data_IF_503132467928
#
_entry.id   IF_503132467928
#
_cell.length_a   1.000
_cell.length_b   1.000
_cell.length_c   1.000
_cell.angle_alpha   90.00
_cell.angle_beta   90.00
_cell.angle_gamma   90.00
#
_symmetry.space_group_name_H-M   'P 1'
#
loop_
_entity.id
_entity.type
_entity.pdbx_description
1 polymer ?
#
# COMPACT_ATOMS: atom_id res chain seq x y z
N UNK A 1 -105.82 0.79 -11.23
CA UNK A 1 -104.94 0.49 -12.01
C UNK A 1 -103.50 0.93 -11.94
N UNK A 2 -102.64 0.51 -11.74
CA UNK A 2 -101.44 0.33 -10.99
C UNK A 2 -100.86 0.70 -9.83
N UNK A 3 -100.57 0.10 -8.68
CA UNK A 3 -100.13 -0.06 -7.95
C UNK A 3 -98.45 0.29 -8.04
N UNK A 4 -97.46 1.24 -7.58
CA UNK A 4 -96.34 1.46 -7.76
C UNK A 4 -95.84 0.97 -6.18
N UNK A 5 -95.28 -0.66 -5.45
CA UNK A 5 -94.77 -0.67 -4.37
C UNK A 5 -93.18 -0.52 -3.93
N UNK A 6 -92.93 0.61 -2.79
CA UNK A 6 -91.80 1.41 -2.54
C UNK A 6 -91.43 -0.19 -1.76
N UNK A 7 -90.20 -0.08 -2.64
CA UNK A 7 -89.33 -1.44 -1.28
C UNK A 7 -87.96 -1.06 -1.31
N UNK A 8 -88.20 -0.67 0.70
CA UNK A 8 -87.43 -0.24 1.33
C UNK A 8 -85.97 -0.80 0.77
N UNK A 9 -84.95 -1.03 0.86
CA UNK A 9 -83.40 -1.23 0.97
C UNK A 9 -82.75 -1.13 2.07
N UNK A 10 -82.91 -1.80 3.30
CA UNK A 10 -82.14 -2.00 4.62
C UNK A 10 -80.47 -2.20 4.03
N UNK A 11 -79.93 -1.43 3.95
CA UNK A 11 -78.37 -1.31 4.46
C UNK A 11 -77.84 -1.74 5.43
N UNK A 12 -77.32 -2.89 6.14
CA UNK A 12 -76.57 -3.46 6.73
C UNK A 12 -75.42 -3.10 7.12
N UNK A 13 -74.53 -2.15 7.19
CA UNK A 13 -73.42 -1.78 7.07
C UNK A 13 -72.42 -2.98 8.63
N UNK A 14 -71.82 -3.57 8.06
CA UNK A 14 -70.77 -4.01 8.82
C UNK A 14 -69.89 -3.60 9.29
N UNK A 15 -69.48 -3.20 10.09
CA UNK A 15 -68.21 -2.78 10.30
C UNK A 15 -67.41 -3.91 10.81
N UNK A 16 -66.74 -4.25 9.91
CA UNK A 16 -65.72 -5.11 9.70
C UNK A 16 -64.31 -4.12 10.16
N UNK A 17 -63.55 -4.73 11.26
CA UNK A 17 -62.39 -4.08 12.24
C UNK A 17 -61.14 -4.41 11.24
N UNK A 18 -60.50 -3.92 10.57
CA UNK A 18 -59.72 -4.07 9.93
C UNK A 18 -58.34 -4.09 11.01
N UNK A 19 -58.16 -5.20 11.37
CA UNK A 19 -57.09 -5.90 12.26
C UNK A 19 -55.50 -5.17 11.34
N UNK A 20 -54.83 -4.04 11.12
CA UNK A 20 -53.37 -4.60 9.75
C UNK A 20 -52.52 -5.30 11.08
N UNK A 21 -52.24 -6.11 10.46
CA UNK A 21 -50.82 -6.49 11.45
C UNK A 21 -49.86 -5.67 11.21
N UNK A 22 -49.57 -5.37 12.05
CA UNK A 22 -48.04 -4.57 12.52
C UNK A 22 -47.17 -5.46 11.67
N UNK A 23 -46.26 -4.62 10.50
CA UNK A 23 -45.82 -5.47 9.56
C UNK A 23 -44.66 -4.74 10.62
N UNK A 24 -43.89 -6.39 11.24
CA UNK A 24 -42.42 -6.19 12.15
C UNK A 24 -41.56 -5.78 10.56
N UNK A 25 -40.91 -4.56 11.78
CA UNK A 25 -39.18 -3.91 10.72
C UNK A 25 -38.89 -4.95 10.44
N UNK A 26 -38.43 -5.68 9.33
CA UNK A 26 -37.69 -6.37 8.54
C UNK A 26 -36.38 -5.90 8.99
N UNK A 27 -35.89 -6.90 9.69
CA UNK A 27 -34.77 -7.24 10.23
C UNK A 27 -33.89 -7.41 8.39
N UNK A 28 -33.26 -6.16 8.27
CA UNK A 28 -32.60 -6.40 7.09
C UNK A 28 -31.64 -7.40 7.00
N UNK A 29 -31.54 -8.16 5.97
CA UNK A 29 -31.18 -9.75 6.64
C UNK A 29 -29.33 -9.32 6.75
N UNK A 30 -28.63 -10.06 7.78
CA UNK A 30 -27.42 -10.05 7.82
C UNK A 30 -27.06 -10.27 6.68
N UNK A 31 -26.01 -9.37 6.15
CA UNK A 31 -24.79 -8.88 5.04
C UNK A 31 -24.08 -10.38 5.05
N UNK A 32 -24.34 -11.20 4.31
CA UNK A 32 -23.18 -12.40 4.65
C UNK A 32 -21.73 -11.77 4.69
N UNK A 33 -21.42 -12.23 5.93
CA UNK A 33 -19.54 -11.62 5.96
C UNK A 33 -18.95 -12.15 4.62
N UNK A 34 -18.20 -11.00 4.09
CA UNK A 34 -17.96 -11.24 2.55
C UNK A 34 -16.44 -12.40 3.26
N UNK A 35 -16.49 -13.27 2.85
CA UNK A 35 -14.74 -13.69 3.04
C UNK A 35 -13.84 -12.79 2.34
N UNK A 36 -12.48 -12.57 3.39
CA UNK A 36 -11.24 -12.19 3.39
C UNK A 36 -10.65 -12.64 2.90
N UNK A 37 -9.54 -12.34 1.42
CA UNK A 37 -8.92 -12.75 0.72
C UNK A 37 -7.51 -12.52 1.66
N UNK A 38 -7.01 -14.03 1.35
CA UNK A 38 -5.10 -13.99 1.92
C UNK A 38 -4.90 -12.90 2.03
N UNK A 39 -3.97 -12.49 3.06
CA UNK A 39 -3.32 -10.99 3.18
C UNK A 39 -2.21 -11.02 4.40
N UNK A 40 -1.26 -10.10 4.59
CA UNK A 40 -0.73 -10.10 5.58
C UNK A 40 0.80 -10.67 5.48
N UNK A 41 1.82 -10.44 6.85
CA UNK A 41 1.50 -10.12 7.96
C UNK A 41 1.20 -8.64 7.93
N UNK A 42 0.45 -7.73 8.29
CA UNK A 42 1.01 -6.65 8.94
C UNK A 42 1.38 -6.26 10.29
N UNK A 43 2.68 -5.92 10.74
CA UNK A 43 3.34 -6.10 11.92
C UNK A 43 2.97 -4.47 12.78
N UNK A 44 1.84 -4.17 13.40
CA UNK A 44 1.88 -3.08 13.89
C UNK A 44 2.07 -3.14 15.09
N UNK A 45 3.28 -2.11 15.35
CA UNK A 45 3.65 -1.61 16.60
C UNK A 45 2.95 -0.29 17.05
N UNK A 46 3.18 -0.16 18.66
CA UNK A 46 2.57 0.32 19.45
C UNK A 46 4.07 1.25 20.22
N UNK A 47 3.61 2.24 20.73
CA UNK A 47 4.51 3.07 21.85
C UNK A 47 4.97 2.39 23.02
N UNK A 48 3.93 1.61 23.40
CA UNK A 48 4.61 0.56 24.76
C UNK A 48 5.67 -0.57 24.49
N UNK A 49 6.07 -0.79 23.16
CA UNK A 49 6.65 -1.75 22.49
C UNK A 49 6.16 -3.24 22.14
N UNK A 50 4.78 -2.85 22.51
CA UNK A 50 3.83 -3.92 21.93
C UNK A 50 3.62 -4.28 20.53
N UNK A 51 3.53 -5.38 19.66
CA UNK A 51 3.04 -5.64 18.42
C UNK A 51 2.21 -6.49 18.35
N UNK A 52 0.79 -6.16 17.62
CA UNK A 52 0.10 -6.98 16.57
C UNK A 52 0.77 -7.65 15.42
N UNK A 53 0.73 -8.70 14.94
CA UNK A 53 0.67 -9.48 13.77
C UNK A 53 -0.42 -9.85 13.39
N UNK A 54 -1.17 -9.29 12.21
CA UNK A 54 -2.47 -8.90 11.36
C UNK A 54 -1.91 -10.06 9.95
N UNK A 55 -2.79 -11.18 9.90
CA UNK A 55 -2.93 -11.81 8.45
C UNK A 55 -4.48 -12.14 8.80
N UNK A 56 -5.08 -12.90 7.14
CA UNK A 56 -5.22 -13.69 6.81
C UNK A 56 -5.58 -14.78 6.22
N UNK A 57 -6.13 -15.87 6.51
CA UNK A 57 -5.05 -17.22 6.04
C UNK A 57 -6.20 -17.68 5.09
N UNK A 58 -5.99 -18.83 4.47
CA UNK A 58 -6.31 -19.72 3.51
C UNK A 58 -7.59 -19.86 3.65
N UNK A 59 -8.45 -19.57 4.66
CA UNK A 59 -9.32 -19.82 5.25
C UNK A 59 -10.78 -18.74 4.62
N UNK A 60 -9.85 -17.52 4.78
CA UNK A 60 -10.79 -16.05 4.94
C UNK A 60 -10.41 -15.62 6.03
N UNK A 61 -9.91 -16.41 7.33
CA UNK A 61 -10.12 -16.33 8.78
C UNK A 61 -9.06 -15.28 8.75
N UNK A 62 -9.75 -14.44 9.76
CA UNK A 62 -8.59 -12.83 10.55
C UNK A 62 -7.56 -13.54 11.28
N UNK A 63 -6.21 -13.68 11.97
CA UNK A 63 -5.77 -13.77 12.45
C UNK A 63 -4.84 -12.25 13.23
N UNK A 64 -5.16 -12.16 14.27
CA UNK A 64 -4.83 -11.03 14.90
C UNK A 64 -3.44 -11.87 16.26
N UNK A 65 -2.62 -11.99 16.23
CA UNK A 65 -1.68 -12.11 17.10
C UNK A 65 -0.97 -11.05 18.02
N UNK A 66 -1.50 -10.75 19.16
CA UNK A 66 -0.36 -10.35 20.07
C UNK A 66 0.96 -10.36 20.51
N UNK A 67 1.67 -9.85 21.04
CA UNK A 67 2.92 -9.96 21.23
C UNK A 67 3.42 -8.49 22.14
N UNK A 68 3.90 -9.01 23.74
CA UNK A 68 3.92 -7.98 24.84
C UNK A 68 5.22 -7.00 24.67
N UNK A 69 6.39 -7.80 23.50
CA UNK A 69 7.39 -7.27 23.23
C UNK A 69 7.98 -7.89 21.67
N UNK A 70 8.68 -7.04 21.47
CA UNK A 70 9.11 -7.82 20.09
C UNK A 70 10.24 -8.10 20.47
N UNK A 71 10.62 -9.95 20.22
CA UNK A 71 12.07 -10.24 20.13
C UNK A 71 13.20 -9.39 18.80
N UNK A 72 14.32 -9.28 19.10
CA UNK A 72 15.46 -8.45 18.13
C UNK A 72 15.21 -9.53 17.16
N UNK A 73 14.92 -10.43 17.24
CA UNK A 73 14.88 -11.56 15.96
C UNK A 73 13.18 -12.47 15.80
N UNK A 74 12.63 -11.22 15.83
CA UNK A 74 11.02 -11.45 15.13
C UNK A 74 11.42 -11.87 13.75
N UNK A 75 10.72 -13.29 13.68
CA UNK A 75 10.73 -13.87 12.09
C UNK A 75 9.40 -14.50 11.95
N UNK A 76 8.92 -15.04 10.72
CA UNK A 76 7.43 -15.04 10.73
C UNK A 76 7.94 -15.27 8.76
N UNK A 77 6.45 -15.78 8.61
CA UNK A 77 6.59 -16.20 6.74
C UNK A 77 5.47 -15.74 6.33
N UNK A 78 5.90 -15.34 4.71
CA UNK A 78 5.33 -14.73 3.70
C UNK A 78 4.43 -15.42 2.97
N UNK A 79 3.36 -15.30 2.54
CA UNK A 79 2.59 -16.13 1.54
C UNK A 79 2.11 -15.05 0.54
N UNK A 80 1.86 -15.63 -0.67
CA UNK A 80 1.40 -15.30 -2.05
C UNK A 80 -0.34 -15.19 -1.81
N UNK A 81 -0.74 -14.53 -2.49
CA UNK A 81 -2.46 -14.16 -2.65
C UNK A 81 -2.96 -16.32 -3.17
N UNK A 82 -2.63 -16.75 -3.37
CA UNK A 82 -3.16 -17.87 -3.79
C UNK A 82 -2.37 -18.66 -2.19
N UNK A 83 -1.89 -18.36 -1.29
CA UNK A 83 -1.71 -19.17 -0.11
C UNK A 83 -0.31 -20.16 -0.71
N UNK A 84 0.38 -19.64 -1.03
CA UNK A 84 1.72 -20.64 -0.94
C UNK A 84 3.06 -19.88 -0.24
N UNK A 85 3.25 -21.03 0.33
CA UNK A 85 4.57 -20.24 1.48
C UNK A 85 6.00 -20.12 0.31
N UNK A 86 6.33 -18.41 0.75
CA UNK A 86 7.57 -17.77 -0.49
C UNK A 86 8.72 -17.65 0.64
N UNK A 87 9.26 -17.27 1.23
CA UNK A 87 10.16 -17.24 2.22
C UNK A 87 9.88 -16.34 3.61
N UNK A 88 11.00 -16.95 4.73
CA UNK A 88 10.76 -15.80 5.91
C UNK A 88 11.33 -14.62 5.70
N UNK A 89 10.53 -13.88 6.53
CA UNK A 89 11.39 -12.36 6.90
C UNK A 89 11.71 -12.48 8.30
N UNK A 90 12.73 -11.58 8.48
CA UNK A 90 12.79 -11.57 10.00
C UNK A 90 13.24 -9.90 9.65
N UNK A 91 12.30 -8.99 11.15
CA UNK A 91 13.01 -7.99 11.08
C UNK A 91 13.98 -7.64 11.67
N UNK A 92 14.14 -6.24 11.22
CA UNK A 92 15.65 -5.62 11.26
C UNK A 92 15.28 -3.31 11.81
N UNK A 93 16.40 -3.91 12.07
CA UNK A 93 16.43 -2.05 12.56
C UNK A 93 16.54 -1.19 11.22
N UNK A 94 15.37 0.06 10.90
CA UNK A 94 15.13 0.41 9.52
C UNK A 94 15.37 2.10 9.97
N UNK A 95 16.62 2.76 8.61
CA UNK A 95 16.62 4.03 9.03
C UNK A 95 16.94 4.53 7.42
N UNK A 96 16.91 6.06 7.19
CA UNK A 96 16.99 6.75 6.22
C UNK A 96 18.59 6.05 5.21
N UNK A 97 18.25 5.55 3.91
CA UNK A 97 19.84 5.49 3.55
C UNK A 97 20.08 6.48 2.85
N UNK A 98 21.43 6.87 2.86
CA UNK A 98 22.38 7.87 1.85
C UNK A 98 21.73 8.09 0.32
N UNK A 99 21.57 9.40 0.21
CA UNK A 99 20.91 9.23 -0.84
C UNK A 99 21.91 9.32 -2.10
N UNK A 100 23.06 9.36 -1.99
CA UNK A 100 24.16 8.81 -3.03
C UNK A 100 25.40 7.76 -2.47
N UNK A 101 25.01 6.68 -3.57
CA UNK A 101 26.46 5.72 -3.37
C UNK A 101 27.42 5.75 -4.84
N UNK A 102 28.25 4.66 -3.75
CA UNK A 102 29.22 5.03 -5.11
C UNK A 102 28.74 3.66 -5.80
N UNK A 103 29.49 4.15 -7.61
CA UNK A 103 29.23 2.91 -8.05
C UNK A 103 29.45 1.43 -8.33
N UNK A 104 28.31 0.62 -7.79
CA UNK A 104 28.73 -0.89 -8.12
C UNK A 104 29.36 -1.43 -9.50
N UNK A 105 30.13 -2.63 -9.35
CA UNK A 105 30.39 -3.18 -10.17
C UNK A 105 29.25 -3.61 -11.03
N UNK A 106 28.21 -4.05 -11.02
CA UNK A 106 26.16 -4.02 -11.66
C UNK A 106 25.39 -3.52 -10.55
N UNK A 107 24.41 -2.97 -11.27
CA UNK A 107 23.07 -2.30 -10.91
C UNK A 107 22.09 -3.04 -11.52
N UNK A 108 21.39 -3.49 -11.00
CA UNK A 108 19.91 -3.78 -11.42
C UNK A 108 18.79 -3.40 -11.03
N UNK A 109 18.53 -2.40 -12.25
CA UNK A 109 17.54 -1.85 -12.60
C UNK A 109 15.74 -2.43 -12.83
N UNK A 110 14.31 -2.07 -11.90
CA UNK A 110 13.35 -2.42 -12.43
C UNK A 110 12.90 -1.25 -11.87
N UNK A 111 11.25 -1.30 -12.31
CA UNK A 111 10.62 -0.41 -11.76
C UNK A 111 9.14 -1.00 -11.76
N UNK A 112 7.74 0.01 -11.54
CA UNK A 112 6.82 -0.86 -11.51
C UNK A 112 5.64 -2.29 -11.53
N UNK A 113 6.38 -2.96 -10.46
CA UNK A 113 6.13 -4.10 -10.32
C UNK A 113 4.31 -4.28 -10.08
N UNK A 114 3.68 -3.72 -9.23
CA UNK A 114 2.05 -3.02 -9.50
C UNK A 114 1.94 -4.76 -8.67
N UNK A 115 2.64 -5.27 -7.65
CA UNK A 115 2.04 -6.06 -6.89
C UNK A 115 1.68 -7.29 -7.84
N UNK A 116 2.69 -7.45 -8.60
CA UNK A 116 2.53 -8.58 -9.13
C UNK A 116 4.12 -9.49 -9.05
N UNK A 117 3.66 -10.21 -8.67
CA UNK A 117 4.55 -11.45 -7.76
C UNK A 117 5.14 -11.84 -8.47
N UNK A 118 4.53 -12.58 -9.48
CA UNK A 118 5.39 -13.60 -10.36
C UNK A 118 6.28 -13.19 -11.05
N UNK A 119 5.74 -11.96 -11.93
CA UNK A 119 6.89 -11.31 -12.50
C UNK A 119 7.50 -10.60 -12.05
N UNK A 120 8.04 -9.68 -10.70
CA UNK A 120 8.85 -9.62 -9.94
C UNK A 120 10.04 -10.20 -9.82
N UNK A 121 9.19 -11.41 -9.20
CA UNK A 121 10.12 -12.48 -8.63
C UNK A 121 11.37 -13.35 -9.08
N UNK A 122 10.39 -13.22 -10.96
CA UNK A 122 10.74 -14.16 -11.94
C UNK A 122 12.05 -12.75 -12.95
N UNK A 123 11.91 -11.66 -12.77
CA UNK A 123 12.72 -10.96 -13.21
C UNK A 123 14.69 -10.49 -12.15
N UNK A 124 13.66 -11.23 -10.88
CA UNK A 124 14.84 -11.09 -9.43
C UNK A 124 15.65 -12.19 -9.85
N UNK A 125 14.79 -13.19 -10.52
CA UNK A 125 15.51 -14.57 -10.33
C UNK A 125 16.74 -15.03 -11.90
N UNK A 126 15.64 -14.09 -12.66
CA UNK A 126 16.81 -13.60 -14.20
C UNK A 126 17.90 -13.37 -13.73
N UNK A 127 18.02 -12.18 -13.39
CA UNK A 127 18.83 -10.85 -13.08
C UNK A 127 20.00 -11.60 -12.08
N UNK A 128 19.81 -12.99 -11.57
CA UNK A 128 20.68 -13.64 -10.52
C UNK A 128 20.54 -12.61 -9.27
N UNK A 129 19.33 -12.01 -9.25
CA UNK A 129 20.19 -11.06 -7.69
C UNK A 129 19.34 -11.96 -6.27
N UNK A 130 18.53 -13.04 -6.80
CA UNK A 130 17.96 -13.68 -6.07
C UNK A 130 17.74 -15.72 -6.47
N UNK A 131 18.58 -16.10 -5.39
CA UNK A 131 17.97 -17.38 -5.52
C UNK A 131 16.89 -18.11 -5.72
N UNK A 132 16.85 -19.60 -5.81
CA UNK A 132 15.51 -20.28 -5.81
C UNK A 132 14.33 -19.97 -4.86
N UNK A 133 15.44 -19.89 -3.74
CA UNK A 133 14.45 -19.72 -2.17
C UNK A 133 14.57 -17.79 -1.65
N UNK A 134 14.11 -17.42 -2.28
CA UNK A 134 14.64 -15.82 -3.15
C UNK A 134 15.65 -14.86 -1.54
N UNK A 135 16.74 -15.54 -1.75
CA UNK A 135 17.89 -15.16 -0.88
C UNK A 135 18.38 -14.15 -1.80
N UNK A 136 19.53 -13.47 -1.20
CA UNK A 136 20.33 -12.28 -2.07
C UNK A 136 21.53 -12.88 -2.28
N UNK A 137 21.82 -12.72 -3.81
CA UNK A 137 22.90 -14.06 -4.56
C UNK A 137 23.72 -12.44 -5.26
N UNK A 138 23.33 -11.52 -5.15
CA UNK A 138 24.14 -10.37 -6.17
C UNK A 138 25.14 -10.05 -5.65
N UNK A 139 25.69 -10.18 -4.15
CA UNK A 139 27.25 -10.21 -3.71
C UNK A 139 27.32 -8.70 -3.57
N UNK A 140 28.23 -7.97 -3.38
CA UNK A 140 28.13 -6.09 -3.26
C UNK A 140 27.97 -5.24 -4.66
N UNK A 141 27.03 -6.52 -5.18
CA UNK A 141 26.22 -5.42 -6.40
C UNK A 141 24.86 -4.37 -5.71
N UNK A 142 23.93 -3.65 -6.44
CA UNK A 142 22.91 -3.22 -6.16
C UNK A 142 21.94 -3.39 -6.74
N UNK A 143 20.75 -3.48 -6.10
CA UNK A 143 19.18 -3.45 -6.85
C UNK A 143 18.72 -1.94 -6.50
N UNK A 144 18.46 -1.71 -7.36
CA UNK A 144 17.65 -0.62 -7.37
C UNK A 144 15.96 -0.69 -7.96
N UNK A 145 14.82 -0.63 -7.18
CA UNK A 145 13.48 -0.42 -7.38
C UNK A 145 13.37 0.75 -7.45
N UNK A 146 12.48 1.35 -8.75
CA UNK A 146 12.62 2.84 -8.70
C UNK A 146 10.56 2.70 -8.21
N UNK A 147 9.99 2.67 -7.30
CA UNK A 147 8.78 2.79 -7.14
C UNK A 147 7.57 1.78 -7.81
N UNK A 148 6.70 2.02 -7.51
CA UNK A 148 5.08 1.53 -7.91
C UNK A 148 4.83 -0.27 -7.60
N UNK A 149 4.69 -0.65 -6.46
CA UNK A 149 4.47 -1.75 -6.26
C UNK A 149 3.13 -1.76 -5.63
N UNK A 150 2.46 -0.55 -5.06
CA UNK A 150 0.81 -0.87 -4.76
C UNK A 150 0.14 -0.57 -6.11
N UNK A 151 -1.32 -1.34 -5.80
CA UNK A 151 -2.14 -1.23 -7.18
C UNK A 151 -2.00 -1.99 -8.05
N UNK A 152 -2.82 -2.29 -8.65
CA UNK A 152 -3.29 -3.16 -9.47
C UNK A 152 -3.30 -4.43 -9.80
N UNK A 153 -2.47 -5.48 -9.07
CA UNK A 153 -1.70 -6.43 -7.86
C UNK A 153 -2.59 -7.19 -7.14
N UNK A 154 -2.10 -8.32 -6.85
CA UNK A 154 -3.13 -8.55 -5.45
C UNK A 154 -1.45 -9.05 -4.13
N UNK A 155 -0.48 -9.29 -4.88
CA UNK A 155 0.92 -9.34 -3.75
C UNK A 155 1.58 -8.27 -3.86
N UNK A 156 0.65 -6.79 -2.71
CA UNK A 156 1.09 -6.00 -2.16
C UNK A 156 2.29 -6.20 -0.95
N UNK A 157 2.08 -7.18 -0.09
CA UNK A 157 3.04 -7.13 1.06
C UNK A 157 3.97 -8.36 0.67
N UNK A 158 3.79 -9.51 -0.61
CA UNK A 158 4.96 -10.25 -0.67
C UNK A 158 6.27 -9.43 -1.34
N UNK A 159 5.93 -8.59 -2.10
CA UNK A 159 6.76 -7.61 -2.96
C UNK A 159 7.75 -6.75 -1.32
N UNK A 160 6.74 -6.02 -1.05
CA UNK A 160 7.40 -5.63 0.01
C UNK A 160 8.15 -5.62 1.16
N UNK A 161 7.53 -7.35 1.92
CA UNK A 161 8.26 -7.93 2.39
C UNK A 161 10.05 -8.91 1.59
N UNK A 162 9.38 -8.86 0.63
CA UNK A 162 10.73 -9.42 -0.34
C UNK A 162 11.69 -7.95 -0.52
N UNK A 163 11.50 -7.52 -0.80
CA UNK A 163 12.36 -5.85 -0.70
C UNK A 163 13.04 -5.50 0.95
N UNK A 164 12.42 -5.58 1.74
CA UNK A 164 12.41 -5.54 3.07
C UNK A 164 13.87 -6.56 3.62
N UNK A 165 13.55 -7.83 3.41
CA UNK A 165 14.05 -8.87 3.50
C UNK A 165 15.65 -8.16 2.85
N UNK A 166 16.04 -8.31 1.50
CA UNK A 166 16.91 -8.02 0.04
C UNK A 166 17.39 -7.16 0.87
N UNK A 167 17.62 -6.10 1.50
CA UNK A 167 18.00 -4.47 1.87
C UNK A 167 19.02 -5.33 2.87
N UNK A 168 18.92 -6.27 4.29
CA UNK A 168 19.69 -6.51 5.24
C UNK A 168 20.20 -7.46 4.66
N UNK A 169 19.89 -8.46 3.69
CA UNK A 169 21.05 -9.48 3.25
C UNK A 169 21.66 -8.69 2.20
N UNK A 170 21.10 -8.20 1.53
CA UNK A 170 22.29 -7.17 0.83
C UNK A 170 23.76 -6.19 1.76
N UNK A 171 23.22 -5.72 2.62
CA UNK A 171 23.95 -4.95 3.43
C UNK A 171 24.56 -6.18 4.03
N UNK A 172 24.84 -7.23 4.18
CA UNK A 172 25.26 -8.52 5.10
C UNK A 172 26.40 -9.00 4.00
N UNK A 173 26.06 -8.89 2.30
CA UNK A 173 26.81 -9.29 1.24
C UNK A 173 28.21 -8.51 1.27
N UNK A 174 27.80 -6.75 1.56
CA UNK A 174 28.50 -5.67 1.03
C UNK A 174 27.57 -4.91 -0.16
N UNK A 175 26.64 -5.63 -0.29
CA UNK A 175 25.95 -5.11 -1.72
C UNK A 175 24.50 -3.99 -0.89
N UNK A 176 23.57 -3.66 -2.03
CA UNK A 176 22.46 -2.52 -1.72
C UNK A 176 21.32 -2.59 -2.46
N UNK A 177 19.97 -2.35 -1.47
CA UNK A 177 19.18 -2.90 -2.24
C UNK A 177 18.94 -1.21 -2.47
N UNK A 178 18.15 -0.61 -3.04
CA UNK A 178 17.61 0.80 -3.08
C UNK A 178 16.22 0.96 -3.69
N UNK A 179 14.99 1.24 -2.62
CA UNK A 179 13.88 1.49 -3.06
C UNK A 179 13.23 3.04 -3.40
N UNK A 180 12.50 3.25 -4.04
CA UNK A 180 12.60 4.50 -4.69
C UNK A 180 10.45 4.49 -4.00
N UNK A 181 10.09 6.18 -3.65
CA UNK A 181 8.87 6.17 -3.44
C UNK A 181 8.47 6.54 -4.90
N UNK A 182 7.04 5.96 -5.40
CA UNK A 182 6.79 6.11 -7.00
C UNK A 182 5.18 6.97 -6.39
N UNK A 183 4.55 7.31 -7.52
CA UNK A 183 3.50 7.67 -7.49
C UNK A 183 2.19 6.72 -6.96
N UNK A 184 2.18 5.64 -6.87
CA UNK A 184 1.06 4.53 -6.28
C UNK A 184 1.79 4.64 -4.83
N UNK A 185 2.49 4.58 -4.28
CA UNK A 185 3.26 4.72 -3.30
C UNK A 185 2.45 6.11 -2.20
N UNK A 186 2.70 7.24 -3.26
CA UNK A 186 1.92 8.57 -2.30
C UNK A 186 0.30 8.54 -2.61
N UNK A 187 -0.11 8.19 -3.68
CA UNK A 187 -1.42 7.74 -3.63
C UNK A 187 -2.15 7.14 -2.88
N UNK A 188 -1.65 5.69 -2.52
CA UNK A 188 -1.95 4.98 -1.82
C UNK A 188 -2.07 5.44 -0.11
N UNK A 189 -1.11 5.96 0.40
CA UNK A 189 -0.91 6.20 1.36
C UNK A 189 -1.21 7.81 1.74
N UNK A 190 -1.91 8.50 0.79
CA UNK A 190 -2.46 9.71 0.81
C UNK A 190 -4.07 9.58 0.44
N UNK A 191 -4.31 8.60 0.79
CA UNK A 191 -5.77 7.72 0.47
C UNK A 191 -6.26 8.19 -0.71
N UNK A 192 -5.61 8.07 -1.67
CA UNK A 192 -6.34 7.91 -3.10
C UNK A 192 -5.97 6.49 -3.74
N UNK A 193 -6.92 5.72 -3.24
CA UNK A 193 -7.53 4.08 -3.56
C UNK A 193 -8.30 3.64 -4.75
N UNK A 194 -8.13 4.86 -5.86
CA UNK A 194 -8.84 4.26 -7.25
C UNK A 194 -8.80 2.86 -7.93
N UNK A 195 -6.99 2.49 -7.47
CA UNK A 195 -6.30 1.47 -8.29
C UNK A 195 -6.52 0.22 -7.34
N UNK A 196 -6.43 0.49 -5.62
CA UNK A 196 -6.17 -0.13 -5.13
C UNK A 196 -7.49 -1.81 -4.82
N UNK A 197 -6.87 -2.60 -4.66
CA UNK A 197 -7.62 -4.00 -4.62
C UNK A 197 -8.69 -4.08 -3.63
N UNK A 198 -10.42 -4.11 -3.99
CA UNK A 198 -10.73 -4.58 -2.56
C UNK A 198 -10.88 -5.27 -1.52
N UNK A 199 -9.94 -6.61 -1.59
CA UNK A 199 -9.08 -7.09 -1.07
C UNK A 199 -8.38 -6.82 0.32
N UNK A 200 -7.85 -5.28 0.20
CA UNK A 200 -6.81 -4.35 1.07
C UNK A 200 -7.61 -3.31 2.00
N UNK A 201 -8.80 -2.65 1.19
CA UNK A 201 -9.65 -2.01 2.00
C UNK A 201 -10.81 -2.63 2.81
N UNK A 202 -11.15 -3.96 2.25
CA UNK A 202 -12.23 -4.85 2.80
C UNK A 202 -11.17 -5.39 4.37
N UNK A 203 -10.08 -5.59 4.68
CA UNK A 203 -9.30 -5.93 5.84
C UNK A 203 -9.14 -4.88 6.35
N UNK A 204 -8.83 -3.67 6.01
CA UNK A 204 -8.60 -2.53 6.80
C UNK A 204 -10.05 -2.03 7.34
N UNK A 205 -11.09 -1.86 6.60
CA UNK A 205 -12.61 -2.05 7.37
C UNK A 205 -12.74 -2.67 8.48
N UNK A 206 -12.09 -4.10 8.06
CA UNK A 206 -12.85 -5.32 9.48
C UNK A 206 -11.93 -4.64 10.83
N UNK A 207 -11.25 -4.37 10.41
CA UNK A 207 -10.09 -3.84 11.62
C UNK A 207 -10.52 -2.12 12.30
N UNK A 208 -11.92 -1.75 12.08
CA UNK A 208 -11.67 -0.39 11.94
C UNK A 208 -10.84 0.79 11.56
N UNK A 209 -10.70 0.74 11.05
CA UNK A 209 -9.24 1.95 10.47
C UNK A 209 -9.57 1.86 9.04
N UNK A 210 -8.70 2.27 8.06
CA UNK A 210 -8.61 2.88 6.68
C UNK A 210 -7.42 2.34 6.33
N UNK A 211 -7.10 2.44 4.96
CA UNK A 211 -5.84 1.19 4.45
C UNK A 211 -4.61 1.97 4.64
N UNK A 212 -4.41 3.41 4.38
CA UNK A 212 -3.69 4.22 4.79
C UNK A 212 -3.12 4.06 6.13
N UNK A 213 -4.24 4.11 7.56
CA UNK A 213 -3.80 4.08 8.55
C UNK A 213 -3.46 2.67 9.05
N UNK A 214 -3.50 1.68 8.10
CA UNK A 214 -3.15 0.41 8.89
C UNK A 214 -1.60 0.36 8.18
N UNK A 215 -1.38 0.83 7.06
CA UNK A 215 0.40 1.33 6.56
C UNK A 215 0.82 1.79 7.64
N UNK A 216 0.19 3.08 7.93
CA UNK A 216 0.91 4.26 8.84
C UNK A 216 1.59 3.76 10.18
N UNK A 217 0.11 2.72 10.77
CA UNK A 217 1.21 2.24 12.20
C UNK A 217 2.09 1.10 11.92
N UNK A 218 2.05 0.58 10.57
CA UNK A 218 2.57 -0.80 10.08
C UNK A 218 4.29 -0.25 10.05
N UNK A 219 5.29 -1.81 10.38
CA UNK A 219 6.57 -1.95 9.80
C UNK A 219 6.88 -1.59 9.09
N UNK A 220 6.52 -1.74 7.74
CA UNK A 220 6.72 -1.56 6.48
C UNK A 220 5.98 0.00 6.14
N UNK A 221 5.26 0.40 6.61
CA UNK A 221 4.82 1.71 6.87
C UNK A 221 5.96 2.77 7.42
N UNK A 222 6.73 2.47 8.31
CA UNK A 222 7.58 3.04 9.12
C UNK A 222 8.58 2.83 8.14
N UNK A 223 8.72 1.90 7.75
CA UNK A 223 10.01 1.63 6.78
C UNK A 223 10.11 2.50 5.18
N UNK A 224 8.70 2.65 4.63
CA UNK A 224 8.60 3.32 3.76
C UNK A 224 8.63 5.03 3.87
N UNK A 225 8.32 5.52 4.80
CA UNK A 225 8.91 7.19 5.60
C UNK A 225 10.14 7.50 5.57
N UNK A 226 10.92 6.51 5.50
CA UNK A 226 12.54 6.19 5.40
C UNK A 226 13.11 6.45 4.20
N UNK A 227 12.29 5.90 2.93
CA UNK A 227 12.73 5.78 1.32
C UNK A 227 12.90 6.90 0.91
N UNK A 228 13.90 7.01 -0.33
CA UNK A 228 14.43 8.10 -0.53
C UNK A 228 13.18 8.20 -1.87
N UNK A 229 13.17 9.45 -2.56
CA UNK A 229 12.46 9.58 -3.86
C UNK A 229 13.23 10.11 -5.04
N UNK A 230 14.33 10.39 -4.44
CA UNK A 230 15.59 10.47 -5.58
C UNK A 230 16.85 10.36 -4.68
N UNK A 231 17.11 9.20 -5.79
CA UNK A 231 18.65 8.58 -5.40
C UNK A 231 20.13 8.54 -6.24
N UNK A 232 21.13 8.90 -5.77
CA UNK A 232 21.95 8.97 -7.07
C UNK A 232 23.00 7.59 -7.08
N UNK A 233 23.80 7.09 -8.05
CA UNK A 233 24.16 5.89 -8.20
C UNK A 233 25.71 6.18 -8.96
N UNK A 234 26.95 6.54 -8.35
CA UNK A 234 27.46 6.94 -8.71
C UNK A 234 27.70 8.25 -9.86
N UNK A 235 27.30 8.15 -11.65
CA UNK A 235 27.26 9.32 -12.26
C UNK A 235 25.58 9.02 -12.58
N UNK A 236 24.49 8.50 -11.74
CA UNK A 236 22.92 7.75 -12.30
C UNK A 236 22.50 8.40 -11.19
N UNK A 237 21.12 9.61 -12.03
CA UNK A 237 20.42 9.41 -10.83
C UNK A 237 18.89 9.18 -10.88
N UNK A 238 18.44 8.37 -10.36
CA UNK A 238 17.09 7.53 -10.13
C UNK A 238 16.06 8.32 -9.76
N UNK A 239 14.88 8.58 -10.05
CA UNK A 239 13.95 9.07 -9.90
C UNK A 239 12.41 8.32 -10.34
N UNK A 240 11.27 8.41 -9.59
CA UNK A 240 10.39 7.38 -10.38
C UNK A 240 9.55 8.14 -11.40
N UNK A 241 9.46 9.08 -12.01
CA UNK A 241 9.09 10.35 -13.11
C UNK A 241 10.27 10.69 -14.06
N UNK A 242 10.20 11.75 -13.21
CA UNK A 242 11.42 12.72 -14.12
C UNK A 242 11.40 13.93 -13.32
N UNK A 243 12.12 14.63 -13.56
CA UNK A 243 12.28 16.19 -13.15
C UNK A 243 12.02 17.01 -13.96
N UNK A 244 10.82 17.69 -13.61
CA UNK A 244 10.47 19.35 -14.08
C UNK A 244 11.46 20.20 -14.22
N UNK A 245 11.13 20.61 -15.80
CA UNK A 245 11.68 22.45 -15.30
C UNK A 245 11.90 23.17 -14.53
N UNK A 246 10.91 23.02 -13.51
CA UNK A 246 10.56 23.88 -12.35
C UNK A 246 10.91 23.67 -11.27
N UNK A 247 11.09 22.22 -10.97
CA UNK A 247 11.91 21.67 -10.56
C UNK A 247 13.57 21.73 -10.43
N UNK A 248 14.15 21.83 -11.79
CA UNK A 248 15.31 22.32 -11.77
C UNK A 248 15.74 23.86 -11.49
N UNK A 249 14.90 24.74 -11.35
CA UNK A 249 15.03 26.16 -11.60
C UNK A 249 15.12 26.31 -10.17
N UNK A 250 14.33 25.67 -9.44
CA UNK A 250 14.14 26.07 -7.74
C UNK A 250 15.60 25.60 -7.28
N UNK A 251 16.63 23.92 -8.05
CA UNK A 251 17.53 24.14 -7.07
C UNK A 251 17.92 23.92 -5.51
N UNK A 252 16.48 22.46 -5.70
CA UNK A 252 16.46 21.92 -4.27
C UNK A 252 17.48 20.86 -4.38
N UNK A 253 18.30 20.80 -3.07
CA UNK A 253 19.48 19.67 -2.94
C UNK A 253 18.46 18.40 -2.86
N UNK A 254 19.02 17.11 -2.81
CA UNK A 254 18.23 15.96 -3.12
C UNK A 254 18.08 15.63 -1.56
N UNK A 255 18.41 15.29 -0.49
CA UNK A 255 18.29 15.70 1.14
C UNK A 255 16.78 16.10 1.65
N UNK A 256 17.17 17.64 1.21
CA UNK A 256 16.01 18.43 1.37
C UNK A 256 14.63 17.73 0.73
N UNK A 257 14.83 17.42 -0.69
CA UNK A 257 13.39 16.95 -1.23
C UNK A 257 13.28 15.70 -0.53
N UNK A 258 13.67 14.67 -0.69
CA UNK A 258 13.46 12.97 0.29
C UNK A 258 12.99 13.22 1.39
N UNK A 259 13.20 14.17 2.13
CA UNK A 259 12.67 14.60 3.57
C UNK A 259 11.41 15.54 3.43
N UNK A 260 11.13 16.31 2.41
CA UNK A 260 9.50 16.27 2.19
C UNK A 260 8.29 15.32 1.65
N UNK A 261 9.12 14.75 0.69
CA UNK A 261 8.48 13.78 0.47
C UNK A 261 8.24 12.54 1.41
N UNK A 262 8.48 12.31 2.44
CA UNK A 262 8.65 11.58 3.56
C UNK A 262 7.62 12.54 4.40
N UNK A 263 7.84 13.34 4.67
CA UNK A 263 7.06 14.03 5.40
C UNK A 263 5.55 13.95 5.23
N UNK A 264 5.18 14.34 3.67
CA UNK A 264 4.07 14.32 3.16
C UNK A 264 3.46 12.78 2.83
N UNK A 265 4.02 11.85 2.40
CA UNK A 265 3.76 10.53 2.40
C UNK A 265 2.58 10.23 2.98
N UNK A 266 2.01 10.29 4.23
CA UNK A 266 1.18 9.70 4.48
C UNK A 266 -0.29 10.64 4.57
N UNK A 267 0.14 12.40 4.76
CA UNK A 267 -0.73 12.93 4.10
C UNK A 267 -1.60 12.98 3.18
N UNK A 268 -3.27 13.34 3.07
CA UNK A 268 -4.04 13.45 2.21
C UNK A 268 -3.98 14.61 1.44
N UNK A 269 -4.55 14.71 0.07
CA UNK A 269 -4.48 15.46 -1.08
C UNK A 269 -4.50 16.92 -0.29
N UNK A 270 -5.76 16.91 0.39
CA UNK A 270 -5.88 18.55 1.30
C UNK A 270 -5.36 18.80 2.04
N UNK A 271 -4.69 18.46 2.56
CA UNK A 271 -3.30 18.43 3.86
C UNK A 271 -2.24 19.06 3.22
N UNK A 272 -1.60 18.29 1.88
CA UNK A 272 -0.34 18.46 1.01
C UNK A 272 -0.48 20.01 0.23
N UNK A 273 -1.89 19.92 0.25
CA UNK A 273 -2.33 21.17 -0.63
C UNK A 273 -2.79 22.29 0.32
N UNK A 274 -3.08 22.11 1.69
CA UNK A 274 -3.58 23.45 2.30
C UNK A 274 -2.79 24.63 2.37
N UNK A 275 -1.43 24.84 1.82
CA UNK A 275 -0.64 26.06 1.29
C UNK A 275 -0.21 25.90 0.28
N UNK A 276 -0.70 25.97 -0.83
CA UNK A 276 -0.74 26.06 -1.89
C UNK A 276 0.86 26.40 -2.31
N UNK A 277 1.37 27.34 -1.92
CA UNK A 277 2.62 28.20 -2.05
C UNK A 277 3.96 27.18 -1.38
N UNK A 278 3.82 26.11 -0.74
CA UNK A 278 4.72 25.76 -0.01
C UNK A 278 5.37 24.71 -0.48
N UNK A 279 7.10 24.60 -0.38
CA UNK A 279 7.42 23.13 -0.88
C UNK A 279 7.01 21.90 -0.82
N UNK A 280 6.22 21.32 -0.16
CA UNK A 280 5.12 20.59 0.23
C UNK A 280 4.17 20.18 -0.55
N UNK A 281 3.30 20.99 -1.20
CA UNK A 281 2.55 21.18 -2.25
C UNK A 281 3.24 21.21 -3.50
N UNK A 282 4.23 21.63 -3.99
CA UNK A 282 4.61 21.88 -5.23
C UNK A 282 5.19 20.13 -5.61
N UNK A 283 6.32 19.55 -4.45
CA UNK A 283 6.32 18.32 -4.34
C UNK A 283 5.14 17.13 -4.65
N UNK A 284 4.64 17.37 -4.12
CA UNK A 284 2.86 16.73 -4.40
C UNK A 284 2.00 16.51 -5.67
N UNK A 285 2.61 18.54 -6.29
CA UNK A 285 1.42 18.82 -7.40
C UNK A 285 1.08 17.74 -8.69
N UNK A 286 -0.31 17.67 -8.71
CA UNK A 286 -0.94 16.64 -10.01
C UNK A 286 -0.72 17.37 -11.19
N UNK A 287 -0.46 16.67 -12.13
CA UNK A 287 -0.60 17.23 -13.88
C UNK A 287 0.62 18.77 -14.04
N UNK A 288 1.59 18.26 -14.51
CA UNK A 288 2.11 19.63 -16.02
C UNK A 288 2.89 20.54 -15.55
N UNK A 289 2.66 20.87 -14.48
CA UNK A 289 2.70 22.30 -13.44
C UNK A 289 3.96 22.24 -12.64
N UNK A 290 4.75 21.87 -12.55
CA UNK A 290 5.69 21.54 -11.46
C UNK A 290 5.77 20.62 -10.50
N UNK A 291 7.46 20.17 -10.12
CA UNK A 291 7.25 19.35 -8.83
C UNK A 291 8.01 18.00 -9.43
N UNK A 292 8.40 17.48 -8.90
CA UNK A 292 9.31 16.06 -9.16
C UNK A 292 7.81 15.58 -9.64
N UNK A 293 7.75 15.23 -10.82
CA UNK A 293 6.65 14.47 -12.16
C UNK A 293 6.31 13.18 -11.69
N UNK A 294 5.81 13.22 -10.27
CA UNK A 294 5.14 12.08 -9.85
C UNK A 294 4.58 11.25 -10.33
N UNK A 295 3.60 11.60 -11.92
CA UNK A 295 2.91 11.54 -12.35
C UNK A 295 3.12 11.47 -14.34
N UNK A 296 3.19 10.27 -14.54
CA UNK A 296 3.18 9.99 -16.08
C UNK A 296 4.33 10.45 -16.81
N UNK A 297 5.86 9.08 -16.85
CA UNK A 297 6.03 8.59 -17.81
C UNK A 297 6.62 7.29 -17.25
N UNK A 298 6.20 6.13 -17.80
CA UNK A 298 6.92 4.85 -17.79
C UNK A 298 8.07 5.22 -18.31
N UNK A 299 9.15 5.95 -17.97
CA UNK A 299 10.24 5.85 -18.61
C UNK A 299 11.62 5.78 -17.74
N UNK A 300 12.38 4.56 -17.31
CA UNK A 300 13.33 4.62 -16.66
C UNK A 300 13.97 5.86 -17.21
N UNK A 301 14.09 6.98 -16.55
CA UNK A 301 15.53 7.96 -16.64
C UNK A 301 16.79 7.60 -15.67
N UNK A 302 17.41 7.33 -16.70
CA UNK A 302 18.88 6.78 -16.30
C UNK A 302 19.00 8.42 -16.66
N UNK A 303 19.34 9.56 -16.09
CA UNK A 303 20.10 10.56 -16.32
C UNK A 303 21.69 10.55 -16.43
N UNK A 304 22.21 10.21 -17.38
CA UNK A 304 24.25 10.55 -17.16
C UNK A 304 24.36 11.85 -17.05
#
# INVERSE_FOLDING_TARGET
MNSIQCRILVFLVLLTSCFSPVCGKDKKPRQAIEKLSIDGPYLLKADDGSMRAISVDGKGRLLDKHYKSIPTTFSFEVFSDNGERLFPVTIHSVSRPKWKDVQPEKTFVLSDPHANWSCFASLLKAGKVIDADYNWIFGANQLVIIGDVFDRGVDVLPIYWLIYKLEKEAEDAGGKVTFLIGNHETMVLGNDLRYTKKKYTQLADTLGMTYPELWQKSELGHWLKTRNSIQVVGDNLFVHAGLSKEFLDRNYDIPTVNEIVSDGLFLTKKERNADKGSDLSFMFATYGRSGIGVWYVAQISIIR
#
